data_IF_887106697777
#
_entry.id   IF_887106697777
#
_cell.length_a   1.000
_cell.length_b   1.000
_cell.length_c   1.000
_cell.angle_alpha   90.00
_cell.angle_beta   90.00
_cell.angle_gamma   90.00
#
_symmetry.space_group_name_H-M   'P 1'
#
loop_
_entity.id
_entity.type
_entity.pdbx_description
1 polymer ?
#
# COMPACT_ATOMS: atom_id res chain seq x y z
N UNK A 1 10.45 -6.01 33.86
CA UNK A 1 10.84 -6.14 32.31
C UNK A 1 9.17 -6.25 31.76
N UNK A 2 8.80 -5.21 30.88
CA UNK A 2 7.59 -5.94 30.17
C UNK A 2 7.67 -5.98 28.31
N UNK A 3 7.89 -7.23 28.53
CA UNK A 3 8.13 -7.75 27.07
C UNK A 3 6.99 -7.07 26.41
N UNK A 4 6.93 -6.08 25.54
CA UNK A 4 6.24 -5.39 24.54
C UNK A 4 6.30 -6.46 23.03
N UNK A 5 5.83 -7.49 23.31
CA UNK A 5 5.73 -8.26 21.97
C UNK A 5 4.77 -7.05 21.36
N UNK A 6 5.38 -6.69 19.54
CA UNK A 6 4.57 -5.97 17.97
C UNK A 6 3.88 -7.09 18.02
N UNK A 7 2.64 -7.04 18.49
CA UNK A 7 1.69 -8.01 17.25
C UNK A 7 1.70 -7.51 16.26
N UNK A 8 2.30 -7.64 15.33
CA UNK A 8 1.44 -7.22 14.01
C UNK A 8 0.22 -7.92 13.62
N UNK A 9 -0.92 -6.92 13.51
CA UNK A 9 -2.14 -7.13 13.35
C UNK A 9 -2.09 -8.27 12.02
N UNK A 10 -3.15 -9.45 12.09
CA UNK A 10 -3.65 -10.41 11.12
C UNK A 10 -4.39 -9.33 10.08
N UNK A 11 -4.46 -9.99 9.25
CA UNK A 11 -5.13 -9.19 7.98
C UNK A 11 -6.42 -9.07 8.12
N UNK A 12 -7.00 -9.65 8.67
CA UNK A 12 -8.90 -9.60 9.25
C UNK A 12 -8.67 -8.88 10.28
N UNK A 13 -7.92 -8.96 11.07
CA UNK A 13 -7.86 -7.55 12.12
C UNK A 13 -7.95 -6.10 11.22
N UNK A 14 -6.92 -6.35 10.45
CA UNK A 14 -6.37 -4.64 9.62
C UNK A 14 -8.07 -4.61 8.89
N UNK A 15 -8.66 -5.52 8.08
CA UNK A 15 -9.81 -5.26 7.46
C UNK A 15 -10.75 -4.89 8.87
N UNK A 16 -11.19 -5.34 9.68
CA UNK A 16 -12.21 -4.71 10.17
C UNK A 16 -11.98 -3.72 11.14
N UNK A 17 -10.47 -3.10 11.07
CA UNK A 17 -10.34 -1.64 11.19
C UNK A 17 -10.44 -0.56 10.58
N UNK A 18 -10.86 -0.98 9.22
CA UNK A 18 -10.26 -0.13 7.69
C UNK A 18 -11.74 -0.32 7.36
N UNK A 19 -12.75 -1.47 7.71
CA UNK A 19 -14.09 -1.13 7.38
C UNK A 19 -15.07 -0.25 7.28
N UNK A 20 -15.28 0.46 6.03
CA UNK A 20 -15.71 2.12 6.65
C UNK A 20 -17.05 2.10 7.24
N UNK A 21 -17.55 2.42 8.24
CA UNK A 21 -18.72 3.12 8.99
C UNK A 21 -19.49 4.01 8.63
N UNK A 22 -19.04 4.96 7.40
CA UNK A 22 -19.64 5.77 6.94
C UNK A 22 -19.07 6.36 5.25
N UNK A 23 -19.56 6.44 4.69
CA UNK A 23 -19.55 6.84 2.79
C UNK A 23 -18.46 7.57 2.18
N UNK A 24 -18.17 8.55 3.55
CA UNK A 24 -16.67 9.10 3.09
C UNK A 24 -15.75 8.18 3.46
N UNK A 25 -16.02 7.40 4.70
CA UNK A 25 -15.12 6.55 4.98
C UNK A 25 -14.27 5.54 3.59
N UNK A 26 -15.97 4.97 3.15
CA UNK A 26 -15.41 4.17 1.87
C UNK A 26 -14.92 4.74 0.35
N UNK A 27 -15.26 6.22 0.11
CA UNK A 27 -14.16 7.47 -0.43
C UNK A 27 -12.96 7.37 -0.29
N UNK A 28 -12.66 7.21 1.16
CA UNK A 28 -11.28 7.60 1.60
C UNK A 28 -10.75 5.94 1.08
N UNK A 29 -11.18 5.07 1.30
CA UNK A 29 -10.63 4.09 1.29
C UNK A 29 -10.32 3.58 -0.23
N UNK A 30 -11.09 3.85 -1.35
CA UNK A 30 -11.10 3.97 -2.66
C UNK A 30 -9.97 4.82 -2.87
N UNK A 31 -9.78 6.05 -2.24
CA UNK A 31 -8.67 7.28 -3.39
C UNK A 31 -7.90 6.11 -2.66
N UNK A 32 -7.28 5.68 -1.19
CA UNK A 32 -5.90 4.94 -0.88
C UNK A 32 -5.91 3.99 -2.18
N UNK A 33 -6.51 3.00 -2.57
CA UNK A 33 -6.46 2.22 -3.20
C UNK A 33 -6.20 2.36 -4.77
N UNK A 34 -6.30 3.56 -5.45
CA UNK A 34 -6.37 3.86 -6.30
C UNK A 34 -4.92 4.76 -6.13
N UNK A 35 -4.29 5.42 -5.31
CA UNK A 35 -3.17 6.01 -5.01
C UNK A 35 -2.07 4.85 -5.55
N UNK A 36 -2.35 3.82 -4.29
CA UNK A 36 -1.46 2.30 -4.05
C UNK A 36 -1.68 2.09 -5.51
N UNK A 37 -2.58 1.84 -6.25
CA UNK A 37 -2.48 1.29 -7.57
C UNK A 37 -1.35 1.87 -8.94
N UNK A 38 -1.44 3.24 -8.53
CA UNK A 38 -1.04 3.99 -9.36
C UNK A 38 0.50 3.90 -9.17
N UNK A 39 0.90 3.92 -7.89
CA UNK A 39 2.15 4.01 -6.86
C UNK A 39 2.68 2.61 -7.46
N UNK A 40 1.78 1.30 -7.67
CA UNK A 40 2.48 0.38 -7.84
C UNK A 40 3.14 0.15 -9.31
N UNK A 41 1.99 0.79 -10.23
CA UNK A 41 2.41 1.02 -11.87
C UNK A 41 4.08 2.00 -12.22
N UNK A 42 3.88 2.52 -11.35
CA UNK A 42 5.03 3.63 -11.68
C UNK A 42 6.21 2.79 -11.10
N UNK A 43 6.18 2.04 -9.97
CA UNK A 43 7.14 1.42 -9.55
C UNK A 43 7.83 0.31 -10.39
N UNK A 44 6.62 -0.48 -10.56
CA UNK A 44 6.95 -1.49 -12.01
C UNK A 44 7.68 -1.13 -12.99
N UNK A 45 7.07 0.26 -13.69
CA UNK A 45 7.79 0.64 -14.75
C UNK A 45 8.87 1.34 -14.29
N UNK A 46 9.45 1.80 -13.36
CA UNK A 46 11.35 2.01 -12.91
C UNK A 46 11.58 0.55 -13.13
N UNK A 47 11.20 -0.25 -12.31
CA UNK A 47 11.77 -1.97 -12.51
C UNK A 47 12.04 -2.41 -13.83
N UNK A 48 11.08 -2.03 -14.86
CA UNK A 48 10.81 -2.55 -16.43
C UNK A 48 11.83 -1.90 -16.92
N UNK A 49 11.98 -0.04 -16.48
CA UNK A 49 13.34 0.42 -17.16
C UNK A 49 14.80 0.34 -16.54
N UNK A 50 15.05 -0.69 -15.55
CA UNK A 50 15.90 -1.04 -15.00
C UNK A 50 16.32 -2.26 -15.67
N UNK A 51 15.49 -2.98 -15.57
CA UNK A 51 15.84 -4.33 -16.60
C UNK A 51 16.04 -4.62 -18.08
N UNK A 52 15.74 -3.60 -18.51
CA UNK A 52 15.81 -3.46 -19.88
C UNK A 52 17.72 -2.59 -20.28
N UNK A 53 17.94 -1.88 -19.13
CA UNK A 53 19.07 -1.52 -18.97
C UNK A 53 19.20 -0.47 -19.68
N UNK A 54 18.24 0.69 -19.51
CA UNK A 54 18.11 2.13 -19.30
C UNK A 54 18.51 2.52 -18.46
N UNK A 55 19.34 2.33 -17.90
CA UNK A 55 19.48 2.72 -16.18
C UNK A 55 21.05 3.81 -17.01
N UNK A 56 20.30 4.26 -18.07
CA UNK A 56 22.12 5.52 -18.29
C UNK A 56 21.40 6.79 -17.84
N UNK A 57 20.27 6.95 -17.37
CA UNK A 57 19.74 8.61 -16.62
C UNK A 57 19.18 8.32 -15.02
N UNK A 58 20.22 8.28 -14.42
CA UNK A 58 20.19 9.09 -13.06
C UNK A 58 21.73 8.66 -12.64
#
# INVERSE_FOLDING_TARGET
MANLTERVPDDTEIEAMTTPRNSKSAESIQHRREVKRRLEDYLERIQLRKAIGDDDFF
#
